data_IF_199729316289
#
_entry.id   IF_199729316289
#
_cell.length_a   1.000
_cell.length_b   1.000
_cell.length_c   1.000
_cell.angle_alpha   90.00
_cell.angle_beta   90.00
_cell.angle_gamma   90.00
#
_symmetry.space_group_name_H-M   'P 1'
#
loop_
_entity.id
_entity.type
_entity.pdbx_description
1 polymer ?
#
# COMPACT_ATOMS: atom_id res chain seq x y z
N UNK A 1 39.43 -79.28 -0.08
CA UNK A 1 38.53 -79.42 1.88
C UNK A 1 39.20 -78.84 2.41
N UNK A 2 38.25 -78.09 3.39
CA UNK A 2 38.79 -77.13 4.52
C UNK A 2 39.81 -76.38 4.29
N UNK A 3 39.56 -74.65 4.84
CA UNK A 3 38.54 -73.97 5.65
C UNK A 3 39.84 -73.09 6.79
N UNK A 4 39.98 -72.08 6.30
CA UNK A 4 39.26 -71.07 7.26
C UNK A 4 39.47 -70.61 8.82
N UNK A 5 40.75 -70.38 9.19
CA UNK A 5 40.09 -69.04 10.04
C UNK A 5 41.37 -68.40 10.16
N UNK A 6 41.09 -66.81 10.51
CA UNK A 6 41.70 -65.82 10.61
C UNK A 6 41.11 -65.31 12.14
N UNK A 7 42.43 -64.83 13.22
CA UNK A 7 41.43 -64.36 14.43
C UNK A 7 42.47 -63.19 14.79
N UNK A 8 41.88 -62.41 14.45
CA UNK A 8 42.42 -60.81 14.90
C UNK A 8 42.01 -60.33 16.26
N UNK A 9 42.90 -59.16 16.50
CA UNK A 9 43.39 -58.84 17.81
C UNK A 9 42.16 -57.78 18.52
N UNK A 10 41.31 -57.91 19.29
CA UNK A 10 40.66 -56.78 19.70
C UNK A 10 41.19 -55.89 20.75
N UNK A 11 40.62 -54.26 20.66
CA UNK A 11 41.41 -53.69 21.53
C UNK A 11 40.43 -53.40 22.89
N UNK A 12 40.73 -53.05 23.85
CA UNK A 12 39.94 -53.29 25.18
C UNK A 12 38.95 -52.47 25.26
N UNK A 13 37.84 -53.10 26.17
CA UNK A 13 36.60 -53.05 26.37
C UNK A 13 36.22 -51.06 27.06
N UNK A 14 35.25 -50.68 26.61
CA UNK A 14 34.83 -49.58 26.99
C UNK A 14 34.52 -49.33 28.43
N UNK A 15 34.35 -48.40 29.15
CA UNK A 15 34.18 -48.10 30.58
C UNK A 15 32.46 -48.15 30.99
N UNK A 16 32.02 -48.61 31.86
CA UNK A 16 30.64 -48.41 31.97
C UNK A 16 30.58 -47.01 32.31
N UNK A 17 28.91 -46.83 31.94
CA UNK A 17 27.92 -45.66 31.84
C UNK A 17 27.50 -44.85 33.37
N UNK A 18 27.47 -43.29 33.40
CA UNK A 18 27.58 -42.87 34.51
C UNK A 18 26.21 -43.27 34.75
N UNK A 19 25.04 -43.14 36.34
CA UNK A 19 23.72 -43.32 36.93
C UNK A 19 23.08 -42.09 36.20
N UNK A 20 21.59 -42.63 35.84
CA UNK A 20 21.38 -41.66 35.04
C UNK A 20 20.83 -40.50 36.15
N UNK A 21 20.76 -38.95 36.00
CA UNK A 21 20.16 -38.09 36.58
C UNK A 21 18.85 -38.09 37.19
N UNK A 22 18.57 -37.65 38.36
CA UNK A 22 16.90 -37.53 38.55
C UNK A 22 16.32 -37.32 38.13
N UNK A 23 14.34 -38.17 37.89
CA UNK A 23 13.75 -37.85 37.32
C UNK A 23 13.15 -36.67 37.19
N UNK A 24 13.56 -35.46 36.91
CA UNK A 24 12.78 -34.21 36.85
C UNK A 24 11.15 -34.44 36.96
N UNK A 25 10.51 -33.85 37.77
CA UNK A 25 9.13 -33.90 37.60
C UNK A 25 9.18 -33.05 37.04
N UNK A 26 7.30 -32.71 35.52
CA UNK A 26 7.14 -31.65 35.39
C UNK A 26 6.39 -30.59 36.43
N UNK A 27 7.49 -29.65 36.41
CA UNK A 27 7.03 -28.53 37.16
C UNK A 27 5.61 -28.37 36.26
N UNK A 28 4.43 -28.30 37.24
CA UNK A 28 3.31 -27.78 36.94
C UNK A 28 3.23 -26.41 36.48
N UNK A 29 2.72 -25.78 35.28
CA UNK A 29 2.85 -24.53 35.05
C UNK A 29 1.90 -23.45 36.05
N UNK A 30 2.07 -22.60 36.37
CA UNK A 30 1.22 -21.63 37.36
C UNK A 30 -0.23 -21.55 36.35
N UNK A 31 -0.98 -21.33 37.39
CA UNK A 31 -2.02 -21.01 36.36
C UNK A 31 -2.65 -20.20 35.87
N UNK A 32 -2.41 -19.84 34.29
CA UNK A 32 -2.86 -18.87 33.78
C UNK A 32 -4.37 -18.16 33.58
N UNK A 33 -3.90 -16.69 34.87
CA UNK A 33 -4.72 -16.00 35.46
C UNK A 33 -5.44 -15.23 33.81
N UNK A 34 -5.94 -15.96 33.47
CA UNK A 34 -6.93 -15.21 32.15
C UNK A 34 -7.27 -14.17 32.65
N UNK A 35 -6.80 -12.82 32.71
CA UNK A 35 -7.49 -11.43 32.76
C UNK A 35 -9.00 -11.70 32.00
N UNK A 36 -10.25 -10.90 32.13
CA UNK A 36 -11.22 -10.79 31.83
C UNK A 36 -11.20 -9.62 30.82
N UNK A 37 -9.87 -9.44 29.64
CA UNK A 37 -10.35 -8.29 29.23
C UNK A 37 -11.52 -7.83 28.65
N UNK A 38 -12.18 -8.95 28.23
CA UNK A 38 -13.73 -9.23 27.64
C UNK A 38 -14.51 -8.28 28.51
N UNK A 39 -14.68 -7.71 29.55
CA UNK A 39 -15.57 -6.83 30.33
C UNK A 39 -14.90 -5.79 30.39
N UNK A 40 -13.81 -5.04 30.56
CA UNK A 40 -13.49 -4.13 30.10
C UNK A 40 -13.76 -3.24 28.62
N UNK A 41 -13.58 -4.39 27.63
CA UNK A 41 -13.77 -4.21 26.00
C UNK A 41 -15.22 -3.97 26.20
N UNK A 42 -16.02 -4.80 26.64
CA UNK A 42 -17.54 -4.23 26.52
C UNK A 42 -18.03 -3.32 27.41
N UNK A 43 -17.66 -2.91 28.50
CA UNK A 43 -17.61 -1.89 29.27
C UNK A 43 -17.58 -0.57 28.38
N UNK A 44 -16.48 -0.28 27.64
CA UNK A 44 -15.51 1.00 27.23
C UNK A 44 -16.60 1.13 25.69
N UNK A 45 -16.98 -0.16 25.03
CA UNK A 45 -18.13 0.03 23.96
C UNK A 45 -19.24 0.07 24.29
N UNK A 46 -20.36 -0.47 25.65
CA UNK A 46 -21.33 0.43 25.82
C UNK A 46 -21.00 1.73 26.61
N UNK A 47 -19.88 2.42 27.03
CA UNK A 47 -19.34 3.87 27.15
C UNK A 47 -19.79 4.28 25.92
N UNK A 48 -19.10 4.12 24.92
CA UNK A 48 -19.08 4.52 23.70
C UNK A 48 -20.31 4.92 22.84
N UNK A 49 -20.92 3.99 23.05
CA UNK A 49 -22.84 3.40 22.83
C UNK A 49 -23.62 4.56 23.22
N UNK A 50 -23.73 4.62 24.97
CA UNK A 50 -24.17 5.85 25.77
C UNK A 50 -23.81 6.90 25.19
N UNK A 51 -22.97 7.40 25.25
CA UNK A 51 -22.23 8.64 25.01
C UNK A 51 -22.51 9.17 23.30
N UNK A 52 -22.59 8.18 22.62
CA UNK A 52 -23.20 8.31 21.22
C UNK A 52 -24.95 9.07 21.25
N UNK A 53 -25.43 7.97 22.18
CA UNK A 53 -27.22 8.28 22.95
C UNK A 53 -27.32 9.70 23.57
N UNK A 54 -26.04 10.02 24.49
CA UNK A 54 -26.35 11.31 24.89
C UNK A 54 -25.99 12.69 24.33
N UNK A 55 -25.26 12.21 23.38
CA UNK A 55 -24.79 13.73 22.10
C UNK A 55 -26.21 14.53 22.04
N UNK A 56 -25.97 15.64 22.41
CA UNK A 56 -26.72 16.77 21.93
C UNK A 56 -27.15 16.65 20.93
N UNK A 57 -28.27 17.44 20.35
CA UNK A 57 -28.49 17.23 18.35
C UNK A 57 -27.43 18.93 18.23
N UNK A 58 -27.00 19.31 18.90
CA UNK A 58 -25.72 20.43 17.95
C UNK A 58 -24.88 19.77 17.85
N UNK A 59 -23.90 18.50 18.70
CA UNK A 59 -23.34 17.70 18.78
C UNK A 59 -23.43 16.51 17.52
N UNK A 60 -24.49 16.01 17.63
CA UNK A 60 -24.83 15.26 16.44
C UNK A 60 -24.82 15.91 14.99
N UNK A 61 -24.91 17.12 14.92
CA UNK A 61 -25.15 18.07 13.75
C UNK A 61 -23.44 18.64 13.48
N UNK A 62 -22.83 18.44 14.60
CA UNK A 62 -21.14 19.02 14.58
C UNK A 62 -20.56 17.46 13.38
N UNK A 63 -21.40 16.35 13.68
CA UNK A 63 -20.63 15.16 13.19
C UNK A 63 -21.39 14.94 11.70
N UNK A 64 -22.39 15.49 11.25
CA UNK A 64 -22.57 15.70 9.86
C UNK A 64 -21.66 16.42 9.53
N UNK A 65 -21.76 15.50 7.90
CA UNK A 65 -20.92 16.33 7.04
C UNK A 65 -21.36 17.20 6.23
N UNK A 66 -21.69 18.43 5.09
CA UNK A 66 -22.10 19.21 4.66
C UNK A 66 -22.58 18.57 3.61
N UNK A 67 -23.96 19.10 2.81
CA UNK A 67 -24.50 18.33 1.96
C UNK A 67 -23.31 18.00 0.62
N UNK A 68 -22.68 19.19 0.57
CA UNK A 68 -21.32 19.51 -0.32
C UNK A 68 -20.81 18.60 -0.46
N UNK A 69 -20.58 17.53 0.45
CA UNK A 69 -19.25 16.64 0.77
C UNK A 69 -19.52 15.09 -0.37
N UNK A 70 -18.25 15.24 -0.55
CA UNK A 70 -18.34 13.95 -1.20
C UNK A 70 -18.85 12.38 -0.50
N UNK A 71 -18.98 11.83 -0.89
CA UNK A 71 -19.76 10.07 0.09
C UNK A 71 -18.04 9.42 -0.10
N UNK A 72 -18.13 8.76 0.55
CA UNK A 72 -17.12 7.86 0.88
C UNK A 72 -16.56 6.89 -0.64
N UNK A 73 -17.81 6.25 -1.24
CA UNK A 73 -17.50 5.67 -2.74
C UNK A 73 -16.42 6.83 -3.31
N UNK A 74 -17.17 7.67 -3.64
CA UNK A 74 -16.47 8.61 -4.54
C UNK A 74 -15.31 9.01 -4.48
N UNK A 75 -14.96 9.42 -2.53
CA UNK A 75 -13.70 9.79 -2.38
C UNK A 75 -12.62 8.55 -2.46
N UNK A 76 -13.40 7.43 -2.35
CA UNK A 76 -12.19 5.95 -2.91
C UNK A 76 -11.76 5.94 -4.47
N UNK A 77 -12.70 6.52 -5.18
CA UNK A 77 -12.20 7.04 -6.63
C UNK A 77 -11.39 7.99 -6.81
N UNK A 78 -11.73 9.00 -6.64
CA UNK A 78 -10.67 9.99 -6.61
C UNK A 78 -9.40 9.53 -6.31
N UNK A 79 -8.84 9.13 -4.86
CA UNK A 79 -7.67 9.05 -4.73
C UNK A 79 -7.36 7.29 -5.22
N UNK A 80 -8.01 6.41 -5.79
CA UNK A 80 -7.43 5.25 -6.33
C UNK A 80 -7.09 5.65 -7.79
N UNK A 81 -8.32 6.66 -8.25
CA UNK A 81 -7.29 7.15 -9.57
C UNK A 81 -6.29 7.69 -9.75
N UNK A 82 -5.91 9.07 -8.41
CA UNK A 82 -4.74 9.33 -8.58
C UNK A 82 -3.68 8.30 -8.06
N UNK A 83 -3.58 7.42 -7.42
CA UNK A 83 -3.01 6.48 -7.29
C UNK A 83 -2.14 5.40 -8.32
N UNK A 84 -3.50 5.04 -9.32
CA UNK A 84 -3.01 4.47 -10.42
C UNK A 84 -2.61 5.73 -11.42
N UNK A 85 -3.00 6.67 -11.52
CA UNK A 85 -2.04 7.45 -12.58
C UNK A 85 -0.55 7.78 -12.20
N UNK A 86 -0.23 8.06 -10.65
CA UNK A 86 1.01 7.85 -10.42
C UNK A 86 2.04 6.70 -10.12
N UNK A 87 0.97 5.48 -10.70
CA UNK A 87 1.24 4.25 -10.78
C UNK A 87 1.86 4.19 -12.24
N UNK A 88 0.93 4.43 -13.19
CA UNK A 88 1.17 4.56 -14.59
C UNK A 88 2.26 5.24 -15.34
N UNK A 89 2.29 6.79 -14.30
CA UNK A 89 3.88 7.48 -14.89
C UNK A 89 5.47 7.05 -14.18
N UNK A 90 4.92 6.21 -13.20
CA UNK A 90 6.08 5.71 -13.05
C UNK A 90 6.40 4.42 -13.94
N UNK A 91 5.77 3.19 -14.40
CA UNK A 91 5.69 2.25 -15.41
C UNK A 91 5.76 2.80 -16.67
N UNK A 92 5.56 3.69 -16.76
CA UNK A 92 5.98 4.52 -18.18
C UNK A 92 7.46 4.96 -18.27
N UNK A 93 7.86 5.51 -17.07
CA UNK A 93 9.26 5.76 -16.88
C UNK A 93 9.74 4.66 -16.98
N UNK A 94 9.44 3.39 -16.22
CA UNK A 94 10.51 2.43 -16.22
C UNK A 94 10.61 1.20 -17.15
N UNK A 95 9.67 1.92 -17.83
CA UNK A 95 9.33 0.85 -19.83
C UNK A 95 10.69 1.96 -20.23
N UNK A 96 10.65 3.06 -20.54
CA UNK A 96 11.67 3.79 -20.78
C UNK A 96 13.04 3.86 -20.47
N UNK A 97 13.56 3.27 -19.60
CA UNK A 97 14.86 3.00 -18.58
C UNK A 97 15.25 1.73 -19.66
N UNK A 98 14.14 0.55 -19.38
CA UNK A 98 14.14 -0.84 -19.72
C UNK A 98 14.32 -0.54 -20.88
N UNK A 99 14.08 -0.50 -21.97
CA UNK A 99 13.74 -0.43 -23.07
C UNK A 99 15.49 0.74 -23.95
N UNK A 100 15.58 1.74 -23.52
CA UNK A 100 16.76 2.37 -23.89
C UNK A 100 15.89 3.84 -24.44
N UNK A 101 14.44 3.92 -25.13
CA UNK A 101 13.67 4.80 -25.33
C UNK A 101 13.56 5.65 -24.95
N UNK A 102 14.55 7.10 -24.93
CA UNK A 102 13.92 8.12 -24.20
C UNK A 102 12.60 8.96 -24.24
N UNK A 103 12.03 8.61 -25.64
CA UNK A 103 10.63 9.37 -25.54
C UNK A 103 9.65 9.00 -24.85
N UNK A 104 9.95 7.63 -23.82
CA UNK A 104 8.89 7.29 -22.39
C UNK A 104 9.00 8.05 -21.47
N UNK A 105 10.25 8.60 -20.72
CA UNK A 105 10.56 9.47 -20.15
C UNK A 105 9.62 10.78 -20.65
N UNK A 106 9.79 11.16 -21.72
CA UNK A 106 9.53 12.57 -22.06
C UNK A 106 7.79 12.53 -21.84
N UNK A 107 7.37 11.30 -22.23
CA UNK A 107 5.83 10.96 -21.85
C UNK A 107 5.42 11.00 -19.96
N UNK A 108 6.69 10.51 -19.90
CA UNK A 108 5.79 10.38 -17.89
C UNK A 108 5.87 11.91 -17.75
N UNK A 109 6.93 12.95 -17.98
CA UNK A 109 6.97 14.37 -17.65
C UNK A 109 5.71 14.84 -17.95
N UNK A 110 5.36 14.50 -19.47
CA UNK A 110 3.61 14.76 -19.89
C UNK A 110 2.55 14.92 -19.51
N UNK A 111 2.61 13.28 -18.41
CA UNK A 111 1.36 13.29 -17.70
C UNK A 111 1.75 14.16 -16.37
N UNK A 112 2.31 14.76 -16.19
CA UNK A 112 2.24 15.61 -14.66
C UNK A 112 0.94 16.79 -14.92
N UNK A 113 1.16 17.58 -15.67
CA UNK A 113 0.09 18.41 -15.75
C UNK A 113 -1.43 17.87 -15.19
N UNK A 114 -1.83 16.79 -15.90
CA UNK A 114 -2.88 16.24 -15.55
C UNK A 114 -2.71 15.54 -14.25
N UNK A 115 -1.73 15.14 -13.37
CA UNK A 115 -1.59 14.86 -12.03
C UNK A 115 -2.27 16.17 -11.25
N UNK A 116 -1.29 17.07 -11.73
CA UNK A 116 -1.43 18.47 -11.00
C UNK A 116 -2.96 18.63 -10.90
N UNK A 117 -3.81 18.71 -12.34
CA UNK A 117 -5.24 18.76 -12.57
C UNK A 117 -6.27 18.02 -11.27
N UNK A 118 -5.96 16.88 -11.14
CA UNK A 118 -6.52 15.86 -10.45
C UNK A 118 -6.20 16.42 -8.95
N UNK A 119 -5.47 16.89 -8.15
CA UNK A 119 -4.77 17.40 -7.08
C UNK A 119 -5.93 18.65 -7.23
N UNK A 120 -5.76 19.64 -7.69
CA UNK A 120 -6.63 20.34 -7.76
C UNK A 120 -8.18 19.95 -7.47
N UNK A 121 -8.41 19.21 -8.38
CA UNK A 121 -9.99 18.51 -7.93
C UNK A 121 -10.03 18.11 -6.68
N UNK A 122 -9.39 16.93 -6.36
CA UNK A 122 -9.02 16.25 -4.47
C UNK A 122 -8.86 17.85 -3.84
N UNK A 123 -8.64 19.14 -4.30
CA UNK A 123 -8.33 19.75 -2.70
C UNK A 123 -9.73 20.42 -2.54
N UNK A 124 -10.10 20.72 -4.27
CA UNK A 124 -11.17 21.35 -3.73
C UNK A 124 -12.75 20.70 -3.57
N UNK A 125 -12.40 19.69 -3.21
CA UNK A 125 -13.28 18.36 -2.89
C UNK A 125 -12.99 18.29 -1.27
N UNK A 126 -11.69 18.25 -0.85
CA UNK A 126 -11.49 18.14 0.56
C UNK A 126 -11.74 19.52 0.99
N UNK A 127 -11.75 20.47 0.48
CA UNK A 127 -12.41 22.03 1.56
C UNK A 127 -13.90 22.17 0.67
N UNK A 128 -14.76 20.97 1.13
CA UNK A 128 -15.82 20.66 0.47
C UNK A 128 -16.64 21.56 -0.69
N UNK A 129 -15.92 22.06 -1.55
CA UNK A 129 -16.30 22.89 -2.89
C UNK A 129 -16.32 24.48 -2.39
N UNK A 130 -15.72 24.86 -2.25
CA UNK A 130 -15.86 26.13 -1.10
C UNK A 130 -15.52 27.14 -2.10
N UNK A 131 -16.47 28.19 -2.26
CA UNK A 131 -16.51 29.10 -3.28
C UNK A 131 -14.88 30.07 -3.28
N UNK A 132 -14.35 30.32 -2.25
CA UNK A 132 -13.42 30.79 -1.71
C UNK A 132 -11.78 29.87 -2.66
N UNK A 133 -12.52 28.82 -3.43
CA UNK A 133 -11.10 27.93 -3.72
C UNK A 133 -11.71 27.41 -5.18
N UNK A 134 -12.76 28.91 -5.96
CA UNK A 134 -12.83 28.43 -6.87
C UNK A 134 -12.38 28.55 -8.40
N UNK A 135 -11.27 29.17 -8.05
CA UNK A 135 -10.02 29.00 -9.14
C UNK A 135 -9.36 27.90 -9.11
N UNK A 136 -9.83 26.92 -7.92
CA UNK A 136 -8.92 25.49 -8.52
C UNK A 136 -9.51 24.85 -9.71
N UNK A 137 -11.00 25.16 -9.86
CA UNK A 137 -11.91 24.76 -11.08
C UNK A 137 -10.89 25.02 -12.38
N UNK A 138 -10.61 26.23 -12.67
CA UNK A 138 -10.45 27.29 -13.41
C UNK A 138 -9.02 26.51 -13.70
N UNK A 139 -7.77 26.39 -12.58
CA UNK A 139 -6.55 25.92 -12.85
C UNK A 139 -6.52 24.36 -13.25
N UNK A 140 -8.03 23.59 -12.38
CA UNK A 140 -7.92 22.26 -13.03
C UNK A 140 -8.18 21.92 -14.48
N UNK A 141 -8.88 23.19 -15.11
CA UNK A 141 -8.98 23.05 -16.30
C UNK A 141 -8.05 23.50 -17.43
N UNK A 142 -6.89 24.54 -17.39
CA UNK A 142 -5.77 25.16 -17.50
C UNK A 142 -4.81 23.70 -17.44
N UNK A 143 -4.77 23.30 -16.62
CA UNK A 143 -3.54 21.82 -16.61
C UNK A 143 -3.78 20.81 -17.10
N UNK A 144 -5.31 20.86 -17.48
CA UNK A 144 -6.22 19.63 -18.43
C UNK A 144 -5.58 19.63 -19.32
N UNK A 145 -6.19 20.99 -20.58
CA UNK A 145 -5.29 21.35 -21.94
C UNK A 145 -3.92 21.33 -21.83
N UNK A 146 -2.90 21.74 -21.03
CA UNK A 146 -1.29 21.65 -20.87
C UNK A 146 -1.27 20.05 -21.00
N UNK A 147 -1.86 19.31 -19.80
CA UNK A 147 -1.72 17.77 -20.28
C UNK A 147 -1.77 17.52 -21.17
N UNK A 148 -3.32 17.54 -21.99
CA UNK A 148 -3.37 16.69 -22.83
C UNK A 148 -2.47 17.38 -24.77
N UNK A 149 -2.27 18.40 -24.28
CA UNK A 149 -1.02 19.24 -25.32
C UNK A 149 0.34 18.54 -25.16
N UNK A 150 0.58 18.56 -23.68
CA UNK A 150 2.02 17.96 -23.51
C UNK A 150 2.13 16.50 -23.59
N UNK A 151 0.75 15.76 -23.35
CA UNK A 151 1.04 14.17 -23.90
C UNK A 151 0.83 14.03 -25.23
N UNK A 152 -0.04 14.90 -25.69
CA UNK A 152 0.22 14.54 -27.71
C UNK A 152 1.52 15.18 -28.22
N UNK A 153 2.02 16.19 -27.83
CA UNK A 153 3.40 16.45 -28.17
C UNK A 153 4.70 14.78 -28.11
N UNK A 154 4.34 14.76 -26.55
CA UNK A 154 5.10 13.24 -26.03
C UNK A 154 4.83 12.39 -26.93
N UNK A 155 3.53 11.68 -27.20
CA UNK A 155 3.55 10.33 -27.99
C UNK A 155 3.70 10.82 -29.63
N UNK A 156 3.77 12.13 -29.99
CA UNK A 156 4.54 12.70 -31.23
C UNK A 156 5.61 12.29 -31.71
N UNK A 157 6.63 12.47 -30.53
CA UNK A 157 8.14 12.35 -30.77
C UNK A 157 8.48 10.89 -30.57
N UNK A 158 7.63 10.06 -29.56
CA UNK A 158 7.65 8.68 -29.61
C UNK A 158 7.66 8.36 -30.95
N UNK A 159 6.37 8.69 -31.31
CA UNK A 159 5.65 8.10 -32.96
C UNK A 159 7.10 8.18 -34.08
N UNK A 160 7.58 9.25 -33.74
CA UNK A 160 8.97 9.73 -34.98
C UNK A 160 9.82 9.37 -34.75
N UNK A 161 10.31 8.83 -33.59
CA UNK A 161 11.08 7.68 -33.22
C UNK A 161 11.46 6.60 -33.62
N UNK A 162 9.98 6.01 -33.60
CA UNK A 162 9.96 4.98 -33.98
C UNK A 162 9.77 4.55 -35.99
N UNK A 163 9.16 5.60 -36.29
CA UNK A 163 9.57 5.57 -37.83
C UNK A 163 10.97 5.57 -37.88
N UNK A 164 11.80 6.22 -37.76
CA UNK A 164 13.55 6.43 -37.66
C UNK A 164 13.89 5.06 -37.68
N UNK A 165 13.62 4.32 -36.52
CA UNK A 165 14.01 3.00 -36.28
C UNK A 165 13.77 2.32 -37.05
N UNK A 166 12.32 2.14 -37.79
CA UNK A 166 11.75 1.05 -38.79
C UNK A 166 12.92 0.63 -40.04
N UNK A 167 13.22 2.60 -40.41
CA UNK A 167 14.24 2.99 -41.81
C UNK A 167 15.21 2.35 -41.84
N UNK A 168 15.78 2.20 -40.63
CA UNK A 168 17.54 2.18 -40.54
C UNK A 168 17.51 0.63 -40.28
N UNK A 169 16.63 -0.40 -39.66
CA UNK A 169 16.27 -1.46 -39.63
C UNK A 169 16.21 -2.55 -41.26
#
# INVERSE_FOLDING_TARGET
MASLRLVAALPPSPRPPPPPPPRREPRRPPPSTVRPTSGVALAAAAAAVAAAAAASPPALAALSEPANALSLPTWAVHVSSVAEWVTAMWLVWDYGERTGIKGWKGLSWGMVPLLGGAMCACTWHFFYNSESLEVLVALQGALTVIGNLTMCIAAYRIFKASQESSKTS
#
